data_IF_555539358543
#
_entry.id   IF_555539358543
#
_cell.length_a   1.000
_cell.length_b   1.000
_cell.length_c   1.000
_cell.angle_alpha   90.00
_cell.angle_beta   90.00
_cell.angle_gamma   90.00
#
_symmetry.space_group_name_H-M   'P 1'
#
loop_
_entity.id
_entity.type
_entity.pdbx_description
1 polymer ?
#
# COMPACT_ATOMS: atom_id res chain seq x y z
N UNK A 1 0.99 -8.52 14.47
CA UNK A 1 1.10 -9.15 13.90
C UNK A 1 0.07 -10.46 13.49
N UNK A 2 -0.72 -9.60 12.16
CA UNK A 2 -1.72 -10.89 12.07
C UNK A 2 -1.86 -12.11 11.94
N UNK A 3 -2.86 -12.91 12.61
CA UNK A 3 -2.59 -13.93 12.86
C UNK A 3 -2.38 -14.76 11.37
N UNK A 4 -2.89 -14.95 10.58
CA UNK A 4 -2.73 -15.67 9.42
C UNK A 4 -1.08 -15.90 9.40
N UNK A 5 -0.23 -15.05 9.40
CA UNK A 5 1.37 -15.02 9.34
C UNK A 5 2.23 -15.56 10.46
N UNK A 6 1.33 -16.18 11.60
CA UNK A 6 2.17 -16.85 12.52
C UNK A 6 2.51 -18.44 12.20
N UNK A 7 3.65 -18.36 11.93
CA UNK A 7 4.58 -20.12 12.13
C UNK A 7 4.54 -20.31 10.45
N UNK A 8 3.99 -20.02 9.09
CA UNK A 8 4.12 -19.97 8.57
C UNK A 8 5.14 -19.19 7.59
N UNK A 9 6.35 -20.15 6.92
CA UNK A 9 7.63 -19.80 6.36
C UNK A 9 7.19 -18.85 4.87
N UNK A 10 7.76 -17.56 4.62
CA UNK A 10 7.30 -17.04 3.47
C UNK A 10 8.63 -17.32 2.11
N UNK A 11 8.43 -18.45 1.82
CA UNK A 11 9.01 -19.67 0.66
C UNK A 11 9.21 -19.08 -0.43
N UNK A 12 7.67 -18.43 -0.99
CA UNK A 12 7.41 -17.90 -2.19
C UNK A 12 6.60 -17.17 -1.92
N UNK A 13 6.23 -16.06 -3.40
CA UNK A 13 5.36 -15.31 -3.36
C UNK A 13 3.82 -15.64 -3.68
N UNK A 14 3.68 -17.22 -4.00
CA UNK A 14 2.23 -17.54 -3.87
C UNK A 14 2.10 -17.59 -2.65
N UNK A 15 2.88 -18.42 -1.83
CA UNK A 15 2.86 -18.44 -0.31
C UNK A 15 2.54 -16.90 0.27
N UNK A 16 2.70 -15.88 -0.25
CA UNK A 16 2.81 -14.25 0.28
C UNK A 16 1.54 -13.56 -0.15
N UNK A 17 1.10 -14.23 -1.53
CA UNK A 17 -0.40 -13.68 -1.56
C UNK A 17 -1.70 -14.52 -0.97
N UNK A 18 -0.98 -15.43 -0.75
CA UNK A 18 -2.54 -16.74 -0.51
C UNK A 18 -2.62 -16.47 0.97
N UNK A 19 -1.49 -15.95 2.02
CA UNK A 19 -1.93 -15.11 3.14
C UNK A 19 -2.06 -14.00 3.48
N UNK A 20 -1.49 -13.21 2.60
CA UNK A 20 -2.45 -11.86 2.07
C UNK A 20 -3.79 -11.97 1.75
N UNK A 21 -3.82 -12.67 1.00
CA UNK A 21 -5.20 -12.68 -0.02
C UNK A 21 -6.34 -13.14 1.06
N UNK A 22 -5.90 -14.15 2.18
CA UNK A 22 -6.96 -15.50 3.22
C UNK A 22 -7.41 -14.13 4.46
N UNK A 23 -6.99 -13.02 4.40
CA UNK A 23 -7.02 -11.71 5.82
C UNK A 23 -8.91 -11.45 5.16
N UNK A 24 -8.90 -11.38 6.77
CA UNK A 24 -10.86 -11.77 7.28
C UNK A 24 -10.99 -10.58 8.84
N UNK A 25 -11.53 -10.09 8.57
CA UNK A 25 -12.15 -9.37 10.07
C UNK A 25 -13.56 -9.73 10.23
N UNK A 26 -14.08 -10.51 11.60
CA UNK A 26 -15.54 -10.14 11.73
C UNK A 26 -16.41 -9.25 11.45
N UNK A 27 -15.65 -7.73 11.19
CA UNK A 27 -16.49 -6.26 10.61
C UNK A 27 -16.57 -6.21 9.35
N UNK A 28 -16.26 -7.53 8.32
CA UNK A 28 -16.68 -7.48 7.03
C UNK A 28 -15.95 -7.26 6.07
N UNK A 29 -14.08 -6.77 6.81
CA UNK A 29 -12.78 -6.38 5.69
C UNK A 29 -12.88 -7.77 4.39
N UNK A 30 -12.67 -7.26 3.54
CA UNK A 30 -11.98 -8.58 2.68
C UNK A 30 -10.72 -8.34 1.57
N UNK A 31 -9.59 -8.70 1.81
CA UNK A 31 -8.21 -8.29 1.37
C UNK A 31 -8.37 -8.76 -0.05
N UNK A 32 -7.90 -8.41 -1.05
CA UNK A 32 -7.24 -9.18 -2.39
C UNK A 32 -6.07 -9.16 -2.36
N UNK A 33 -5.52 -10.10 -2.97
CA UNK A 33 -3.88 -9.64 -3.29
C UNK A 33 -3.27 -10.27 -4.33
N UNK A 34 -2.62 -9.65 -5.62
CA UNK A 34 -1.98 -10.33 -6.08
C UNK A 34 -0.82 -10.20 -6.64
N UNK A 35 -0.06 -10.66 -7.51
CA UNK A 35 1.55 -10.66 -8.08
C UNK A 35 1.23 -9.34 -9.24
N UNK A 36 1.86 -7.88 -8.76
CA UNK A 36 2.38 -7.74 -9.77
C UNK A 36 3.28 -7.46 -10.37
N UNK A 37 3.38 -8.03 -12.05
CA UNK A 37 4.61 -7.87 -12.68
C UNK A 37 4.92 -6.88 -13.47
N UNK A 38 4.43 -5.90 -12.91
CA UNK A 38 4.83 -4.36 -13.77
C UNK A 38 6.56 -4.07 -13.71
N UNK A 39 6.92 -3.80 -14.71
CA UNK A 39 8.56 -3.04 -14.47
C UNK A 39 8.67 -1.83 -13.82
N UNK A 40 8.72 -1.44 -12.65
CA UNK A 40 8.80 -0.17 -12.53
C UNK A 40 10.43 0.56 -12.31
N UNK A 41 10.65 1.32 -13.59
CA UNK A 41 12.15 1.97 -13.14
C UNK A 41 12.41 2.92 -11.58
N UNK A 42 13.39 2.21 -11.42
CA UNK A 42 14.53 2.92 -10.24
C UNK A 42 15.11 3.71 -10.14
N UNK A 43 15.19 5.00 -9.32
CA UNK A 43 16.10 6.20 -9.33
C UNK A 43 15.43 7.25 -10.07
N UNK A 44 13.38 7.10 -10.20
CA UNK A 44 12.95 8.60 -10.65
C UNK A 44 12.85 9.03 -9.67
N UNK A 45 13.11 10.50 -10.15
CA UNK A 45 13.43 11.81 -9.23
C UNK A 45 12.59 13.02 -9.39
N UNK A 46 11.48 13.13 -8.71
CA UNK A 46 10.26 14.03 -9.27
C UNK A 46 11.25 15.34 -8.19
N UNK A 47 10.68 16.13 -9.04
CA UNK A 47 11.06 17.66 -8.86
C UNK A 47 10.26 18.29 -7.50
N UNK A 48 10.55 19.11 -7.25
CA UNK A 48 10.10 20.14 -6.20
C UNK A 48 8.42 20.12 -6.54
N UNK A 49 8.72 20.89 -7.47
CA UNK A 49 6.92 21.36 -8.33
C UNK A 49 5.92 20.26 -8.51
N UNK A 50 6.61 19.36 -9.10
CA UNK A 50 5.81 17.90 -9.08
C UNK A 50 4.76 17.42 -7.68
N UNK A 51 5.96 17.12 -6.80
CA UNK A 51 5.61 17.15 -5.33
C UNK A 51 4.62 17.72 -4.86
N UNK A 52 5.08 19.39 -5.09
CA UNK A 52 3.51 19.67 -4.71
C UNK A 52 2.72 20.04 -5.57
N UNK A 53 1.93 19.48 -6.76
CA UNK A 53 0.81 19.15 -6.81
C UNK A 53 0.04 18.28 -6.20
N UNK A 54 1.10 17.45 -5.53
CA UNK A 54 0.34 16.52 -4.66
C UNK A 54 -0.77 16.97 -3.67
N UNK A 55 -1.93 16.82 -3.22
CA UNK A 55 -2.72 17.20 -2.29
C UNK A 55 -2.58 16.62 -0.98
N UNK A 56 -1.23 16.69 -0.70
CA UNK A 56 -0.84 15.64 0.89
C UNK A 56 -0.84 16.12 1.76
N UNK A 57 -1.18 15.69 2.94
CA UNK A 57 -1.20 16.31 4.10
C UNK A 57 -0.79 15.38 5.44
N UNK A 58 0.79 15.49 5.78
CA UNK A 58 1.64 14.24 6.72
C UNK A 58 0.70 14.57 8.12
N UNK A 59 0.82 13.40 8.78
CA UNK A 59 -0.11 13.13 10.28
C UNK A 59 1.03 13.77 11.43
N UNK A 60 0.84 14.02 12.20
CA UNK A 60 1.52 14.48 13.62
C UNK A 60 2.77 13.23 13.72
N UNK A 61 1.87 11.96 13.63
CA UNK A 61 3.22 11.21 14.17
C UNK A 61 3.49 10.26 12.86
N UNK A 62 4.80 10.69 13.03
CA UNK A 62 5.78 10.61 11.88
C UNK A 62 4.97 10.81 10.57
N UNK A 63 5.05 12.10 9.84
CA UNK A 63 4.16 12.11 8.81
C UNK A 63 5.50 12.06 7.63
N UNK A 64 6.46 11.92 7.79
CA UNK A 64 7.48 11.81 6.95
C UNK A 64 7.03 10.17 6.11
N UNK A 65 6.49 9.10 6.95
CA UNK A 65 5.64 7.74 6.52
C UNK A 65 4.22 7.98 6.35
N UNK A 66 3.79 8.94 7.19
CA UNK A 66 1.61 8.67 7.61
C UNK A 66 1.45 10.08 7.10
N UNK A 67 0.66 9.66 5.94
CA UNK A 67 0.19 11.57 4.96
C UNK A 67 -1.41 10.50 4.17
N UNK A 68 -2.09 11.83 4.28
CA UNK A 68 -3.49 11.38 3.30
C UNK A 68 -3.37 12.33 2.62
N UNK A 69 -3.26 11.73 1.24
CA UNK A 69 -3.50 12.11 0.20
C UNK A 69 -5.07 12.48 -0.38
N UNK A 70 -5.19 13.61 -0.62
CA UNK A 70 -6.52 13.96 -0.89
C UNK A 70 -7.42 13.68 -2.27
N UNK A 71 -8.15 13.58 -2.84
CA UNK A 71 -8.74 13.73 -4.27
C UNK A 71 -8.64 15.19 -4.88
N UNK A 72 -8.39 15.12 -6.14
CA UNK A 72 -8.11 16.23 -6.76
C UNK A 72 -9.09 16.04 -7.34
N UNK A 73 -10.47 16.70 -7.34
CA UNK A 73 -11.56 16.53 -8.06
C UNK A 73 -11.42 16.39 -9.20
N UNK A 74 -11.52 15.34 -10.04
CA UNK A 74 -11.87 15.05 -11.52
C UNK A 74 -13.55 15.24 -11.46
N UNK A 75 -14.28 15.98 -12.34
CA UNK A 75 -15.44 16.43 -12.37
C UNK A 75 -15.78 15.75 -13.75
N UNK A 76 -16.12 14.90 -14.13
CA UNK A 76 -17.66 14.24 -14.59
C UNK A 76 -18.55 14.30 -14.28
#
# INVERSE_FOLDING_TARGET
ITTNWRGQPLVSLAVIVNLIGSTRTTAGLRVRCELDRGTYPKGQTLSAAQMAHLKLTPHRFRGDWNYTIHPVRSRA
#
